data_IF_141235877046
#
_entry.id   IF_141235877046
#
_cell.length_a   1.000
_cell.length_b   1.000
_cell.length_c   1.000
_cell.angle_alpha   90.00
_cell.angle_beta   90.00
_cell.angle_gamma   90.00
#
_symmetry.space_group_name_H-M   'P 1'
#
loop_
_entity.id
_entity.type
_entity.pdbx_description
1 polymer ?
#
# COMPACT_ATOMS: atom_id res chain seq x y z
N UNK A 1 9.81 11.12 -6.09
CA UNK A 1 11.07 11.11 -6.87
C UNK A 1 12.15 11.82 -5.98
N UNK A 2 12.20 12.23 -4.99
CA UNK A 2 12.83 12.91 -4.25
C UNK A 2 14.34 11.76 -3.26
N UNK A 3 13.10 10.52 -3.50
CA UNK A 3 14.37 9.12 -2.20
C UNK A 3 15.08 8.45 -2.80
N UNK A 4 15.29 8.31 -3.72
CA UNK A 4 15.94 7.58 -4.99
C UNK A 4 16.85 8.44 -5.63
N UNK A 5 16.78 9.86 -5.86
CA UNK A 5 18.03 10.65 -5.80
C UNK A 5 18.98 10.96 -5.04
N UNK A 6 19.95 10.92 -5.68
CA UNK A 6 21.30 11.16 -4.57
C UNK A 6 21.69 12.53 -3.72
N UNK A 7 20.93 13.55 -4.25
CA UNK A 7 21.17 14.78 -3.26
C UNK A 7 20.04 15.30 -2.89
N UNK A 8 19.08 14.79 -2.79
CA UNK A 8 17.69 14.80 -1.67
C UNK A 8 17.65 14.18 -0.06
N UNK A 9 17.10 15.28 0.61
CA UNK A 9 16.89 15.04 1.67
C UNK A 9 15.98 13.86 1.95
N UNK A 10 16.63 12.65 2.21
CA UNK A 10 15.60 11.16 2.23
C UNK A 10 15.13 11.35 3.39
N UNK A 11 13.95 11.09 3.19
CA UNK A 11 12.52 11.36 4.29
C UNK A 11 12.93 10.03 4.30
N UNK A 12 13.65 9.31 5.46
CA UNK A 12 14.04 8.43 6.05
C UNK A 12 12.20 7.50 6.44
N UNK A 13 11.32 8.05 7.33
CA UNK A 13 9.59 7.75 6.65
C UNK A 13 9.23 7.06 5.93
N UNK A 14 9.18 8.01 4.72
CA UNK A 14 8.98 7.12 3.62
C UNK A 14 9.76 6.24 3.31
N UNK A 15 11.16 5.59 3.00
CA UNK A 15 11.86 4.95 3.04
C UNK A 15 11.05 3.48 3.71
N UNK A 16 10.59 3.48 5.17
CA UNK A 16 10.41 2.87 6.15
C UNK A 16 8.76 2.52 5.55
N UNK A 17 8.19 3.28 5.46
CA UNK A 17 6.88 2.43 4.87
C UNK A 17 6.92 1.97 3.48
N UNK A 18 7.50 2.31 2.53
CA UNK A 18 7.60 1.52 1.19
C UNK A 18 8.56 0.37 1.90
N UNK A 19 9.81 0.12 2.66
CA UNK A 19 9.87 -1.16 3.11
C UNK A 19 9.20 -2.08 3.96
N UNK A 20 8.25 -1.26 4.89
CA UNK A 20 6.80 -2.30 5.53
C UNK A 20 5.87 -2.94 4.14
N UNK A 21 5.47 -2.03 3.64
CA UNK A 21 4.28 -2.35 2.83
C UNK A 21 5.27 -4.03 1.78
N UNK A 22 5.99 -3.59 1.20
CA UNK A 22 6.80 -4.56 0.79
C UNK A 22 6.96 -5.97 1.12
N UNK A 23 7.20 -6.08 2.76
CA UNK A 23 7.11 -6.90 3.50
C UNK A 23 6.02 -7.65 3.57
N UNK A 24 5.09 -6.67 4.16
CA UNK A 24 3.44 -7.20 4.33
C UNK A 24 3.59 -8.08 2.38
N UNK A 25 3.67 -7.24 1.45
CA UNK A 25 3.19 -7.81 0.35
C UNK A 25 3.98 -9.10 0.11
N UNK A 26 5.19 -9.53 0.53
CA UNK A 26 5.54 -10.61 0.50
C UNK A 26 5.00 -11.57 1.56
N UNK A 27 4.44 -11.33 2.65
CA UNK A 27 3.82 -11.90 3.07
C UNK A 27 2.79 -12.46 2.54
N UNK A 28 1.62 -11.81 2.51
CA UNK A 28 0.70 -12.20 1.87
C UNK A 28 0.55 -12.97 0.56
N UNK A 29 1.66 -12.97 -0.63
CA UNK A 29 1.74 -13.46 -1.76
C UNK A 29 2.14 -14.92 -0.96
N UNK A 30 2.79 -15.06 -0.01
CA UNK A 30 3.26 -16.37 0.82
C UNK A 30 2.52 -16.98 1.12
N UNK A 31 1.27 -16.40 1.39
CA UNK A 31 -0.06 -16.79 1.97
C UNK A 31 -1.35 -17.54 1.09
N UNK A 32 -1.36 -17.94 0.34
CA UNK A 32 -2.70 -18.50 -0.83
C UNK A 32 -4.34 -17.71 -0.10
N UNK A 33 -4.22 -18.73 1.04
CA UNK A 33 -5.81 -18.37 1.54
C UNK A 33 -6.19 -16.88 2.25
N UNK A 34 -4.88 -15.73 2.51
CA UNK A 34 -5.14 -14.67 2.21
C UNK A 34 -4.88 -14.04 1.02
N UNK A 35 -4.86 -14.31 0.54
CA UNK A 35 -4.84 -13.40 -1.30
C UNK A 35 -6.34 -13.77 -1.55
N UNK A 36 -6.74 -15.19 -1.36
CA UNK A 36 -8.21 -15.21 -2.12
C UNK A 36 -8.70 -14.89 -1.19
N UNK A 37 -8.74 -14.71 0.23
CA UNK A 37 -10.19 -14.00 0.84
C UNK A 37 -9.77 -12.15 0.95
N UNK A 38 -8.62 -11.79 0.07
CA UNK A 38 -8.39 -10.39 -0.29
C UNK A 38 -9.31 -9.79 -1.67
N UNK A 39 -9.46 -11.40 -2.23
CA UNK A 39 -9.82 -11.43 -3.59
C UNK A 39 -11.27 -11.38 -3.81
N UNK A 40 -11.96 -12.22 -3.01
CA UNK A 40 -13.44 -12.54 -2.50
C UNK A 40 -13.50 -10.96 -1.75
N UNK A 41 -12.86 -10.41 -1.09
CA UNK A 41 -13.67 -8.74 -0.41
C UNK A 41 -13.36 -8.20 -1.35
N UNK A 42 -12.34 -7.67 -2.11
CA UNK A 42 -12.27 -6.70 -2.86
C UNK A 42 -13.39 -6.86 -4.01
N UNK A 43 -13.70 -8.40 -4.63
CA UNK A 43 -15.28 -8.25 -5.54
C UNK A 43 -16.00 -7.86 -4.77
N UNK A 44 -16.51 -7.71 -3.43
CA UNK A 44 -17.41 -7.54 -2.58
C UNK A 44 -17.21 -6.08 -2.75
N UNK A 45 -16.80 -5.27 -2.52
CA UNK A 45 -16.60 -3.99 -2.97
C UNK A 45 -16.72 -3.60 -4.22
N UNK A 46 -16.46 -3.84 -5.17
CA UNK A 46 -16.68 -3.91 -6.52
C UNK A 46 -17.76 -3.78 -7.17
N UNK A 47 -18.80 -4.61 -5.94
CA UNK A 47 -20.60 -4.29 -6.35
C UNK A 47 -20.86 -3.17 -5.70
N UNK A 48 -19.95 -2.88 -4.31
CA UNK A 48 -20.83 -1.77 -4.29
C UNK A 48 -20.35 -0.63 -4.73
N UNK A 49 -19.28 -0.82 -5.76
CA UNK A 49 -18.85 0.60 -6.04
C UNK A 49 -20.41 0.86 -7.36
N UNK A 50 -21.38 -0.23 -7.21
CA UNK A 50 -22.00 0.21 -8.61
C UNK A 50 -23.00 1.27 -7.72
N UNK A 51 -23.06 1.56 -6.56
CA UNK A 51 -23.84 2.65 -5.62
C UNK A 51 -23.17 3.78 -5.13
N UNK A 52 -21.70 3.91 -4.88
CA UNK A 52 -21.39 4.50 -4.03
C UNK A 52 -19.87 5.05 -4.84
N UNK A 53 -19.83 6.27 -4.49
CA UNK A 53 -18.28 6.48 -5.23
C UNK A 53 -17.15 5.64 -5.11
N UNK A 54 -15.75 5.93 -5.15
CA UNK A 54 -14.52 4.74 -4.50
C UNK A 54 -13.91 6.02 -3.47
N UNK A 55 -14.61 7.03 -3.17
CA UNK A 55 -14.07 8.01 -2.22
C UNK A 55 -15.35 7.98 -1.38
N UNK A 56 -16.07 7.89 -1.41
CA UNK A 56 -17.39 7.50 -0.42
C UNK A 56 -17.05 6.96 0.99
N UNK A 57 -17.25 7.61 1.84
CA UNK A 57 -16.60 7.05 3.39
C UNK A 57 -17.09 5.47 3.75
N UNK A 58 -18.46 5.12 3.12
CA UNK A 58 -18.28 3.45 3.26
C UNK A 58 -17.28 2.74 2.20
N UNK A 59 -17.16 3.01 1.31
CA UNK A 59 -16.01 2.41 0.56
C UNK A 59 -14.61 2.45 1.17
N UNK A 60 -14.28 3.62 1.44
CA UNK A 60 -12.97 3.67 2.30
C UNK A 60 -12.75 2.87 3.53
N UNK A 61 -13.97 2.59 4.67
CA UNK A 61 -14.25 2.01 5.65
C UNK A 61 -14.11 0.81 5.03
N UNK A 62 -14.93 0.05 4.14
CA UNK A 62 -14.89 -1.37 3.53
C UNK A 62 -13.43 -1.32 3.04
N UNK A 63 -12.30 -0.48 2.50
CA UNK A 63 -11.40 -0.90 2.39
C UNK A 63 -10.14 -0.68 3.22
N UNK A 64 -10.28 -0.10 4.15
CA UNK A 64 -10.16 -0.06 6.13
C UNK A 64 -9.86 -1.15 6.86
N UNK A 65 -11.36 -1.84 6.37
CA UNK A 65 -11.69 -3.26 7.09
C UNK A 65 -10.70 -4.44 6.55
N UNK A 66 -11.35 -4.26 5.14
CA UNK A 66 -10.27 -5.22 4.64
C UNK A 66 -8.58 -5.28 4.78
N UNK A 67 -8.16 -3.92 5.19
CA UNK A 67 -6.65 -4.44 5.16
C UNK A 67 -6.68 -4.63 6.85
N UNK A 68 -7.51 -4.13 7.76
CA UNK A 68 -7.35 -4.74 8.84
C UNK A 68 -7.72 -6.31 9.49
N UNK A 69 -8.29 -6.88 9.02
CA UNK A 69 -8.81 -8.45 8.63
C UNK A 69 -7.93 -8.64 8.06
N UNK A 70 -7.45 -8.61 6.78
CA UNK A 70 -6.49 -9.54 6.10
C UNK A 70 -5.12 -9.29 6.19
N UNK A 71 -4.45 -8.38 5.80
CA UNK A 71 -3.26 -7.84 5.91
C UNK A 71 -2.56 -7.23 7.14
N UNK A 72 -3.28 -6.25 7.79
CA UNK A 72 -2.40 -6.06 9.29
C UNK A 72 -2.03 -7.49 9.87
N UNK A 73 -2.52 -8.99 9.81
CA UNK A 73 -2.55 -10.44 10.93
C UNK A 73 -1.13 -10.67 10.22
N UNK A 74 -0.72 -10.46 8.91
CA UNK A 74 -0.20 -11.01 8.19
C UNK A 74 2.05 -11.01 8.40
N UNK A 75 1.72 -9.38 9.21
CA UNK A 75 3.25 -9.48 9.72
C UNK A 75 3.53 -7.53 10.87
N UNK A 76 4.43 -7.71 11.11
CA UNK A 76 4.36 -6.33 11.83
C UNK A 76 3.69 -5.30 11.07
N UNK A 77 2.95 -4.59 12.03
CA UNK A 77 2.04 -3.35 12.24
C UNK A 77 2.24 -2.20 11.39
N UNK A 78 2.33 -1.56 10.58
CA UNK A 78 2.97 0.42 10.13
C UNK A 78 2.39 0.81 11.44
N UNK A 79 3.87 1.54 11.85
CA UNK A 79 3.27 2.39 12.84
C UNK A 79 3.18 4.32 12.19
N UNK A 80 2.07 4.09 12.07
CA UNK A 80 2.15 5.31 11.01
C UNK A 80 2.25 6.79 12.41
N UNK A 81 2.90 7.56 11.81
CA UNK A 81 3.66 8.86 12.89
C UNK A 81 2.91 10.17 12.40
N UNK A 82 2.23 11.25 13.32
CA UNK A 82 1.29 12.13 13.12
C UNK A 82 0.88 13.18 14.27
N UNK A 83 -0.06 14.36 14.00
CA UNK A 83 -0.97 14.43 14.75
C UNK A 83 -2.06 13.23 15.73
N UNK A 84 -1.61 13.11 17.13
CA UNK A 84 -2.36 12.21 17.58
C UNK A 84 -4.24 12.57 17.56
N UNK A 85 -3.92 13.30 17.80
CA UNK A 85 -6.10 14.30 17.09
C UNK A 85 -6.51 13.91 16.43
N UNK A 86 -5.58 14.09 14.83
CA UNK A 86 -6.51 14.01 14.21
C UNK A 86 -5.94 11.99 13.82
N UNK A 87 -5.03 11.63 14.16
CA UNK A 87 -5.36 10.14 14.17
C UNK A 87 -5.71 8.90 15.26
N UNK A 88 -6.45 9.34 16.26
CA UNK A 88 -7.93 9.25 17.01
C UNK A 88 -9.13 9.31 15.79
N UNK A 89 -9.04 9.83 15.06
CA UNK A 89 -10.52 10.25 14.42
C UNK A 89 -10.59 8.98 13.46
N UNK A 90 -11.89 8.41 13.29
CA UNK A 90 -12.36 7.14 12.78
C UNK A 90 -12.21 7.13 11.41
N UNK A 91 -12.82 8.76 10.68
CA UNK A 91 -12.27 8.64 9.23
C UNK A 91 -10.92 8.82 8.89
N UNK A 92 -9.95 9.56 9.65
CA UNK A 92 -8.51 9.49 8.96
C UNK A 92 -7.75 8.24 9.50
N UNK A 93 -8.08 7.26 10.29
CA UNK A 93 -7.44 6.00 10.10
C UNK A 93 -8.26 4.98 9.18
N UNK A 94 -9.45 5.02 8.80
CA UNK A 94 -10.13 4.49 7.79
C UNK A 94 -9.47 5.09 6.57
N UNK A 95 -9.07 6.15 5.92
CA UNK A 95 -8.67 6.85 4.97
C UNK A 95 -7.15 6.36 5.14
N UNK A 96 -6.46 5.89 6.09
CA UNK A 96 -4.99 5.74 6.46
C UNK A 96 -4.48 4.29 6.05
N UNK A 97 -5.43 3.40 6.76
CA UNK A 97 -5.56 2.08 6.15
C UNK A 97 -6.10 1.89 4.92
N UNK A 98 -7.32 2.34 4.13
CA UNK A 98 -7.45 2.12 2.28
C UNK A 98 -5.92 2.72 1.88
N UNK A 99 -5.00 3.73 1.79
CA UNK A 99 -4.23 4.33 1.23
C UNK A 99 -2.76 2.85 1.61
N UNK A 100 -2.84 2.29 2.30
CA UNK A 100 -1.94 1.18 2.95
C UNK A 100 -2.34 0.34 1.71
N UNK A 101 -3.89 -0.18 1.94
CA UNK A 101 -4.17 -1.45 0.95
C UNK A 101 -3.25 -1.10 -0.69
N UNK A 102 -3.88 0.30 -0.79
CA UNK A 102 -3.56 0.57 -2.38
C UNK A 102 -2.05 -0.05 -2.46
N UNK A 103 -1.06 1.08 -1.78
CA UNK A 103 0.04 0.70 -1.44
C UNK A 103 0.50 -0.95 -1.30
N UNK A 104 -0.36 -1.53 -1.04
CA UNK A 104 -0.13 -3.28 -1.07
C UNK A 104 0.00 -3.77 -2.40
N UNK A 105 -1.09 -3.08 -2.96
CA UNK A 105 -1.59 -3.82 -4.29
C UNK A 105 -0.70 -3.05 -5.27
N UNK A 106 -0.51 -2.09 -5.31
CA UNK A 106 0.53 -1.96 -5.84
C UNK A 106 2.00 -2.07 -6.30
N UNK A 107 2.43 -2.84 -4.70
CA UNK A 107 3.39 -3.77 -4.75
C UNK A 107 3.04 -5.35 -5.71
N UNK A 108 1.76 -5.90 -5.18
CA UNK A 108 1.84 -6.95 -5.66
C UNK A 108 1.50 -7.24 -7.07
N UNK A 109 1.12 -5.74 -7.61
CA UNK A 109 1.17 -5.70 -9.39
C UNK A 109 2.82 -5.29 -9.66
N UNK A 110 3.77 -4.58 -9.14
CA UNK A 110 5.10 -4.78 -9.44
C UNK A 110 5.37 -6.26 -9.51
N UNK A 111 5.25 -6.61 -8.46
CA UNK A 111 5.95 -8.09 -8.23
C UNK A 111 5.73 -9.04 -9.93
N UNK A 112 3.82 -8.77 -9.82
CA UNK A 112 3.65 -9.74 -11.01
C UNK A 112 3.76 -9.09 -12.40
N UNK A 113 4.47 -8.41 -12.88
CA UNK A 113 4.94 -8.00 -13.53
C UNK A 113 6.67 -8.02 -13.49
N UNK A 114 6.97 -8.94 -13.03
CA UNK A 114 8.23 -9.24 -12.49
C UNK A 114 9.60 -8.55 -11.88
N UNK A 115 8.88 -7.45 -11.07
CA UNK A 115 9.54 -6.53 -10.18
C UNK A 115 10.31 -7.33 -9.25
N UNK A 116 11.65 -7.10 -8.86
CA UNK A 116 12.36 -7.56 -7.67
C UNK A 116 12.73 -6.97 -6.63
N UNK A 117 13.19 -7.14 -5.25
CA UNK A 117 13.75 -5.93 -4.75
C UNK A 117 15.23 -5.44 -4.64
N UNK A 118 16.00 -6.57 -5.63
CA UNK A 118 17.25 -6.00 -6.26
C UNK A 118 16.97 -4.75 -7.13
N UNK A 119 16.29 -4.67 -8.12
CA UNK A 119 15.82 -3.83 -8.94
C UNK A 119 16.05 -2.15 -8.53
N UNK A 120 15.18 -2.13 -7.56
CA UNK A 120 15.25 -1.19 -6.32
C UNK A 120 17.14 -0.96 -6.23
N UNK A 121 18.26 -1.81 -6.21
CA UNK A 121 19.41 -1.22 -5.89
C UNK A 121 20.16 -0.99 -7.16
N UNK A 122 19.96 -1.66 -8.13
CA UNK A 122 20.72 -1.96 -9.29
C UNK A 122 20.24 -1.20 -10.26
N UNK A 123 19.07 -1.21 -10.23
CA UNK A 123 17.84 -0.50 -11.73
C UNK A 123 17.74 0.84 -11.54
N UNK A 124 18.06 1.54 -10.28
CA UNK A 124 17.36 2.97 -10.01
C UNK A 124 17.80 4.07 -10.69
N UNK A 125 18.64 4.19 -11.69
CA UNK A 125 18.73 5.13 -12.54
C UNK A 125 17.77 4.81 -13.70
N UNK A 126 17.79 3.69 -14.21
CA UNK A 126 16.43 3.42 -15.32
C UNK A 126 15.05 3.63 -14.89
N UNK A 127 14.99 3.18 -13.22
CA UNK A 127 13.54 3.56 -12.76
C UNK A 127 13.43 4.86 -12.83
N UNK A 128 14.57 6.04 -12.38
CA UNK A 128 14.35 7.11 -12.12
C UNK A 128 14.16 8.00 -13.57
N UNK A 129 14.87 7.56 -14.93
CA UNK A 129 14.60 7.91 -16.08
C UNK A 129 13.29 7.54 -16.60
N UNK A 130 12.80 6.78 -16.47
CA UNK A 130 11.42 6.04 -16.65
C UNK A 130 10.59 7.13 -16.29
N UNK A 131 10.20 6.98 -14.75
CA UNK A 131 9.64 8.14 -14.09
C UNK A 131 9.58 9.24 -14.47
N UNK A 132 11.04 10.20 -14.86
CA UNK A 132 10.84 11.44 -15.21
C UNK A 132 10.67 11.79 -16.46
N UNK A 133 10.42 10.45 -17.36
CA UNK A 133 9.77 10.57 -18.91
C UNK A 133 8.63 10.11 -18.97
N UNK A 134 7.85 10.14 -18.04
CA UNK A 134 6.30 9.77 -17.86
C UNK A 134 5.47 10.04 -16.94
N UNK A 135 5.69 11.30 -16.81
CA UNK A 135 5.16 12.32 -16.04
C UNK A 135 4.87 13.80 -16.94
#
# INVERSE_FOLDING_TARGET
>A
MQQLSPEGEKDVELVKYVGSLMQLERALSANPKALDELANRLKQVERQLLHFDICDSTIVAAFADIYSQVLSPLGQKIQVFGQPDLLKQPSYQHKIRALLLAGIRSAVLWRQLGGKRRQFFFGKKKIIEIAKNSI
#
